data_IF_785747415111
#
_entry.id   IF_785747415111
#
_cell.length_a   1.000
_cell.length_b   1.000
_cell.length_c   1.000
_cell.angle_alpha   90.00
_cell.angle_beta   90.00
_cell.angle_gamma   90.00
#
_symmetry.space_group_name_H-M   'P 1'
#
loop_
_entity.id
_entity.type
_entity.pdbx_description
1 polymer ?
#
# COMPACT_ATOMS: atom_id res chain seq x y z
N UNK A 1 26.81 -15.26 13.00
CA UNK A 1 25.33 -14.60 12.88
C UNK A 1 24.64 -13.91 11.55
N UNK A 2 23.84 -14.86 11.45
CA UNK A 2 22.83 -13.51 10.09
C UNK A 2 21.87 -13.10 10.63
N UNK A 3 20.95 -11.79 10.50
CA UNK A 3 20.23 -11.58 11.34
C UNK A 3 19.26 -10.42 10.06
N UNK A 4 18.09 -10.55 9.93
CA UNK A 4 17.41 -10.46 8.60
C UNK A 4 16.57 -9.30 9.47
N UNK A 5 16.30 -7.83 9.05
CA UNK A 5 15.67 -7.11 9.28
C UNK A 5 14.66 -6.11 8.24
N UNK A 6 13.42 -6.76 8.55
CA UNK A 6 12.33 -5.86 7.43
C UNK A 6 11.28 -5.77 8.38
N UNK A 7 11.65 -4.02 8.37
CA UNK A 7 10.50 -3.82 8.90
C UNK A 7 9.54 -2.89 8.38
N UNK A 8 8.26 -2.71 8.13
CA UNK A 8 7.50 -1.64 8.00
C UNK A 8 8.16 -0.25 8.18
N UNK A 9 7.29 1.13 7.38
CA UNK A 9 7.43 2.35 7.78
C UNK A 9 6.72 2.52 8.99
N UNK A 10 7.46 3.59 10.34
CA UNK A 10 6.81 4.07 11.18
C UNK A 10 6.58 5.66 10.42
N UNK A 11 5.30 5.24 10.65
CA UNK A 11 4.26 6.31 9.76
C UNK A 11 4.85 7.44 10.43
N UNK A 12 4.60 8.76 9.58
CA UNK A 12 4.92 10.33 9.98
C UNK A 12 6.10 10.74 11.15
N UNK A 13 7.20 9.99 10.54
CA UNK A 13 8.32 9.61 11.27
C UNK A 13 10.15 9.01 10.52
N UNK A 14 9.76 7.40 10.39
CA UNK A 14 10.89 6.71 9.59
C UNK A 14 10.46 6.27 8.61
N UNK A 15 11.27 5.90 7.43
CA UNK A 15 10.70 5.44 6.24
C UNK A 15 11.28 4.17 6.57
N UNK A 16 10.79 2.88 5.97
CA UNK A 16 10.95 1.09 5.80
C UNK A 16 12.73 1.23 5.82
N UNK A 17 13.10 1.65 4.63
CA UNK A 17 14.98 1.55 4.77
C UNK A 17 15.56 2.24 5.82
N UNK A 18 15.19 3.07 6.20
CA UNK A 18 15.55 4.07 7.19
C UNK A 18 15.86 3.56 9.02
N UNK A 19 14.19 2.74 9.27
CA UNK A 19 14.27 2.06 9.97
C UNK A 19 15.04 0.54 9.76
N UNK A 20 14.82 0.14 8.94
CA UNK A 20 15.88 -1.33 8.65
C UNK A 20 17.60 -0.85 8.88
N UNK A 21 18.26 0.61 8.38
CA UNK A 21 19.28 0.40 8.95
C UNK A 21 19.65 0.89 10.28
N UNK A 22 18.36 1.47 10.41
CA UNK A 22 18.53 1.98 12.43
C UNK A 22 18.89 1.04 12.98
N UNK A 23 17.64 -0.38 12.93
CA UNK A 23 18.09 -1.37 13.53
C UNK A 23 19.24 -2.07 13.04
N UNK A 24 19.48 -2.33 12.31
CA UNK A 24 20.86 -2.88 11.61
C UNK A 24 22.26 -2.42 12.77
N UNK A 25 22.12 -0.79 12.61
CA UNK A 25 23.00 -0.17 13.44
C UNK A 25 22.84 -0.69 15.01
N UNK A 26 21.84 -0.66 15.57
CA UNK A 26 21.52 -1.27 16.95
C UNK A 26 22.44 -2.75 17.04
N UNK A 27 22.02 -3.31 15.82
CA UNK A 27 22.21 -4.87 16.16
C UNK A 27 24.18 -4.94 15.86
N UNK A 28 24.30 -4.35 15.01
CA UNK A 28 25.86 -4.61 14.98
C UNK A 28 26.73 -3.16 16.35
N UNK A 29 25.82 -2.56 17.10
CA UNK A 29 26.35 -1.75 18.37
C UNK A 29 26.38 -2.95 19.09
N UNK A 30 25.48 -4.02 19.69
CA UNK A 30 25.38 -5.05 20.43
C UNK A 30 26.51 -6.18 19.54
N UNK A 31 26.56 -6.77 18.49
CA UNK A 31 27.44 -8.07 18.24
C UNK A 31 27.95 -7.28 16.64
N UNK A 32 29.09 -6.73 17.00
CA UNK A 32 30.15 -6.11 15.70
C UNK A 32 30.19 -7.68 14.33
N UNK A 33 30.08 -8.81 14.37
CA UNK A 33 30.45 -9.27 14.14
C UNK A 33 29.12 -9.55 12.89
N UNK A 34 27.49 -9.30 13.20
CA UNK A 34 26.53 -10.12 12.68
C UNK A 34 26.43 -9.41 11.14
N UNK A 35 26.17 -10.19 10.52
CA UNK A 35 25.88 -10.57 8.88
C UNK A 35 24.63 -9.72 8.99
N UNK A 36 24.26 -8.33 8.65
CA UNK A 36 22.76 -8.04 8.50
C UNK A 36 21.85 -7.59 7.26
N UNK A 37 21.04 -8.49 6.66
CA UNK A 37 20.44 -8.36 5.61
C UNK A 37 19.09 -7.27 5.66
N UNK A 38 19.08 -6.24 5.15
CA UNK A 38 18.19 -5.44 5.40
C UNK A 38 16.83 -5.62 4.04
N UNK A 39 15.88 -6.41 4.37
CA UNK A 39 14.80 -6.06 3.43
C UNK A 39 13.60 -5.05 3.74
N UNK A 40 13.67 -3.75 3.64
CA UNK A 40 12.48 -2.87 4.10
C UNK A 40 11.25 -3.35 3.21
N UNK A 41 9.84 -2.96 4.14
CA UNK A 41 8.86 -4.02 3.69
C UNK A 41 7.77 -2.77 3.47
N UNK A 42 6.62 -3.31 3.05
CA UNK A 42 5.51 -2.73 2.72
C UNK A 42 4.24 -3.40 2.52
N UNK A 43 2.97 -2.92 2.74
CA UNK A 43 1.70 -3.00 2.94
C UNK A 43 1.01 -2.83 1.35
N UNK A 44 1.30 -2.58 0.84
CA UNK A 44 1.15 -1.96 -0.43
C UNK A 44 0.34 -0.52 -0.81
N UNK A 45 0.65 -0.18 0.82
CA UNK A 45 0.28 1.78 1.19
C UNK A 45 1.63 2.33 0.69
N UNK A 46 1.56 3.50 1.55
CA UNK A 46 2.78 4.71 1.61
C UNK A 46 3.99 3.75 1.90
N UNK A 47 4.76 4.47 1.15
CA UNK A 47 6.18 4.07 0.87
C UNK A 47 6.70 2.15 0.60
N UNK A 48 5.80 1.62 -0.35
CA UNK A 48 6.07 0.92 -1.04
C UNK A 48 7.15 0.88 -2.21
N UNK A 49 6.93 1.87 -3.16
CA UNK A 49 7.61 2.75 -3.73
C UNK A 49 9.30 2.03 -3.70
N UNK A 50 9.77 3.40 -2.24
CA UNK A 50 10.94 3.55 -1.64
C UNK A 50 11.34 2.18 -0.78
N UNK A 51 10.10 1.35 0.03
CA UNK A 51 10.79 -0.34 -0.12
C UNK A 51 10.99 -1.01 -0.75
N UNK A 52 10.62 -0.94 -2.30
CA UNK A 52 10.71 -1.98 -3.42
C UNK A 52 12.46 -1.58 -3.65
N UNK A 53 12.23 -0.55 -3.90
CA UNK A 53 13.53 0.00 -4.76
C UNK A 53 14.35 -0.15 -3.84
N UNK A 54 14.66 -0.19 -2.56
CA UNK A 54 15.40 -0.04 -1.64
C UNK A 54 15.72 -1.48 -1.76
N UNK A 55 15.16 -2.41 -2.00
CA UNK A 55 15.06 -3.82 -1.73
C UNK A 55 16.04 -4.62 -2.86
N UNK A 56 15.45 -4.37 -4.41
CA UNK A 56 16.05 -4.45 -5.50
C UNK A 56 16.84 -3.65 -6.22
N UNK A 57 17.02 -2.96 -6.01
CA UNK A 57 18.26 -1.79 -7.09
C UNK A 57 17.25 -0.81 -7.46
N UNK A 58 15.91 -1.09 -7.98
CA UNK A 58 15.25 -0.71 -9.18
C UNK A 58 15.48 1.14 -9.26
N UNK A 59 14.79 1.39 -10.28
CA UNK A 59 15.48 2.74 -11.11
C UNK A 59 13.95 3.82 -10.66
N UNK A 60 14.18 5.03 -9.85
CA UNK A 60 13.22 6.07 -9.59
C UNK A 60 12.92 6.85 -11.04
N UNK A 61 11.67 6.71 -11.13
CA UNK A 61 11.12 7.59 -11.71
C UNK A 61 10.23 8.62 -11.71
N UNK A 62 10.57 9.98 -11.48
CA UNK A 62 9.65 11.29 -11.22
C UNK A 62 8.23 11.93 -12.44
N UNK A 63 7.06 12.12 -12.11
CA UNK A 63 6.12 12.49 -13.46
C UNK A 63 5.47 13.54 -12.80
N UNK A 64 5.30 14.71 -13.31
CA UNK A 64 4.45 15.79 -13.09
C UNK A 64 3.31 15.42 -13.60
N UNK A 65 1.86 14.34 -12.66
CA UNK A 65 0.82 14.56 -13.00
C UNK A 65 -0.32 14.89 -12.53
N UNK A 66 -1.73 14.78 -12.71
CA UNK A 66 -2.90 15.47 -11.93
C UNK A 66 -3.01 14.89 -10.49
N UNK A 67 -3.18 15.69 -9.56
CA UNK A 67 -3.65 15.15 -8.32
C UNK A 67 -5.18 15.39 -8.08
N UNK A 68 -5.98 14.56 -6.95
CA UNK A 68 -7.15 14.54 -7.26
C UNK A 68 -8.41 15.40 -7.31
N UNK A 69 -7.96 16.70 -7.44
CA UNK A 69 -8.44 17.58 -7.55
C UNK A 69 -8.22 18.03 -9.15
N UNK A 70 -7.24 18.20 -9.83
CA UNK A 70 -6.91 18.29 -10.89
C UNK A 70 -5.32 19.26 -10.84
N UNK A 71 -4.87 19.90 -9.74
CA UNK A 71 -3.38 20.40 -9.54
C UNK A 71 -2.77 19.30 -9.94
N UNK A 72 -1.59 20.40 -10.86
CA UNK A 72 -0.49 19.06 -11.00
C UNK A 72 0.46 18.92 -9.58
N UNK A 73 0.87 17.75 -9.75
CA UNK A 73 1.67 17.24 -8.73
C UNK A 73 3.10 16.37 -9.19
N UNK A 74 4.06 16.33 -8.41
CA UNK A 74 5.00 15.67 -9.09
C UNK A 74 5.18 14.10 -8.16
N UNK A 75 4.95 12.92 -8.94
CA UNK A 75 4.83 11.70 -8.23
C UNK A 75 5.69 10.85 -9.04
N UNK A 76 6.14 10.44 -7.72
CA UNK A 76 7.12 9.08 -7.69
C UNK A 76 6.84 7.76 -8.18
N UNK A 77 7.66 7.25 -8.79
CA UNK A 77 6.99 5.63 -9.25
C UNK A 77 8.25 4.92 -9.70
N UNK A 78 8.34 3.51 -9.36
CA UNK A 78 9.70 2.56 -9.61
C UNK A 78 9.96 1.75 -10.13
N UNK A 79 10.84 1.38 -11.51
CA UNK A 79 11.06 0.38 -12.43
C UNK A 79 11.78 -0.29 -12.13
N UNK A 80 11.80 -1.69 -11.97
CA UNK A 80 12.95 -2.88 -11.72
C UNK A 80 13.32 -3.33 -13.16
N UNK A 81 14.56 -3.84 -12.75
CA UNK A 81 15.84 -4.32 -13.91
C UNK A 81 14.90 -5.56 -14.72
N UNK A 82 13.74 -6.52 -14.15
CA UNK A 82 12.88 -7.35 -14.82
C UNK A 82 11.76 -6.46 -15.84
N UNK A 83 11.48 -5.01 -15.23
CA UNK A 83 10.51 -4.53 -16.37
C UNK A 83 9.18 -4.51 -15.46
N UNK A 84 9.18 -4.66 -14.10
CA UNK A 84 8.01 -4.62 -13.15
C UNK A 84 8.17 -3.07 -12.75
N UNK A 85 6.89 -2.24 -13.38
CA UNK A 85 6.74 -1.22 -12.78
C UNK A 85 5.76 -0.76 -11.20
N UNK A 86 6.68 -0.20 -9.68
CA UNK A 86 5.87 -0.47 -9.05
C UNK A 86 4.68 1.17 -8.79
N UNK A 87 3.79 1.49 -8.54
CA UNK A 87 3.05 2.80 -8.48
C UNK A 87 2.46 2.65 -7.21
N UNK A 88 2.24 3.65 -6.50
CA UNK A 88 1.22 4.41 -5.72
C UNK A 88 0.72 4.88 -6.30
N UNK A 89 -0.96 4.55 -6.01
CA UNK A 89 -1.73 5.44 -6.40
C UNK A 89 -2.12 7.03 -5.84
N UNK A 90 -1.25 6.51 -4.42
CA UNK A 90 -1.06 7.96 -3.39
C UNK A 90 -0.46 9.01 -3.66
N UNK A 91 0.69 8.68 -4.89
CA UNK A 91 1.97 9.69 -5.12
C UNK A 91 0.43 11.08 -6.09
N UNK A 92 -0.06 10.29 -6.45
CA UNK A 92 -1.16 11.26 -7.54
C UNK A 92 -2.45 11.84 -7.02
N UNK A 93 -3.46 10.91 -6.39
CA UNK A 93 -4.47 10.66 -5.80
C UNK A 93 -4.53 10.47 -4.50
N UNK A 94 -3.50 10.39 -3.27
CA UNK A 94 -3.59 10.66 -2.08
C UNK A 94 -4.01 11.07 -1.45
N UNK A 95 -4.66 11.01 -0.02
CA UNK A 95 -5.63 12.01 0.86
C UNK A 95 -4.75 13.07 1.41
N UNK A 96 -3.82 12.68 1.54
CA UNK A 96 -2.23 13.68 2.13
C UNK A 96 -1.54 15.13 1.50
N UNK A 97 -1.82 14.73 0.16
CA UNK A 97 -1.81 15.44 -1.10
C UNK A 97 -3.09 17.02 -1.05
N UNK A 98 -3.78 16.28 0.09
CA UNK A 98 -4.85 17.05 0.11
C UNK A 98 -5.56 17.72 1.42
N UNK A 99 -5.04 18.93 1.94
CA UNK A 99 -5.63 19.19 3.19
C UNK A 99 -6.78 19.28 3.61
N UNK A 100 -7.64 18.64 4.73
CA UNK A 100 -8.73 18.53 5.41
C UNK A 100 -10.14 19.23 4.86
N UNK A 101 -9.68 20.72 5.06
CA UNK A 101 -10.52 21.42 4.45
C UNK A 101 -11.09 21.19 3.25
N UNK A 102 -10.06 20.89 2.06
CA UNK A 102 -10.21 21.12 0.59
C UNK A 102 -10.72 19.60 0.01
N UNK A 103 -10.54 18.58 1.36
CA UNK A 103 -11.17 17.23 0.37
C UNK A 103 -12.96 17.81 -0.02
N UNK A 104 -12.44 16.90 -1.23
CA UNK A 104 -14.12 17.32 -1.95
C UNK A 104 -14.16 15.66 -2.77
N UNK A 105 -14.70 14.39 -2.02
CA UNK A 105 -14.74 13.27 -2.86
C UNK A 105 -15.87 12.93 -4.07
N UNK A 106 -16.79 14.09 -3.68
CA UNK A 106 -17.55 14.16 -5.51
C UNK A 106 -16.72 14.70 -6.79
N UNK A 107 -15.74 15.50 -6.57
CA UNK A 107 -14.87 16.06 -7.35
C UNK A 107 -13.56 15.07 -7.66
N UNK A 108 -12.83 14.59 -6.19
CA UNK A 108 -11.87 14.14 -6.71
C UNK A 108 -11.72 12.77 -7.30
N UNK A 109 -10.27 12.50 -8.74
CA UNK A 109 -10.59 11.74 -9.59
C UNK A 109 -9.27 11.02 -9.60
N UNK A 110 -9.30 9.73 -10.08
CA UNK A 110 -8.12 8.98 -10.29
C UNK A 110 -7.54 9.24 -11.36
N UNK A 111 -7.39 10.16 -12.21
CA UNK A 111 -6.95 10.82 -13.43
C UNK A 111 -5.51 10.57 -13.41
N UNK A 112 -4.77 11.04 -12.59
CA UNK A 112 -3.43 10.89 -12.69
C UNK A 112 -2.67 9.62 -12.39
N UNK A 113 -3.49 8.81 -11.71
CA UNK A 113 -2.81 7.11 -11.58
C UNK A 113 -2.66 7.01 -12.95
N UNK A 114 -3.63 7.07 -13.90
CA UNK A 114 -3.87 6.64 -14.73
C UNK A 114 -2.50 7.19 -15.70
N UNK A 115 -2.41 8.29 -15.74
CA UNK A 115 -0.91 9.11 -16.04
C UNK A 115 0.32 8.44 -16.10
N UNK A 116 0.54 7.56 -14.42
CA UNK A 116 1.39 7.52 -14.06
C UNK A 116 1.74 5.40 -14.33
N UNK A 117 0.62 4.63 -14.77
CA UNK A 117 0.02 3.53 -15.54
C UNK A 117 0.61 4.29 -17.19
N UNK A 118 0.10 5.08 -17.96
CA UNK A 118 0.58 5.39 -19.11
C UNK A 118 2.15 5.88 -19.53
N UNK A 119 2.71 6.53 -17.89
CA UNK A 119 4.05 6.27 -17.90
C UNK A 119 4.81 5.13 -17.67
N UNK A 120 4.29 4.37 -17.21
CA UNK A 120 5.14 2.78 -17.13
C UNK A 120 4.97 2.25 -18.55
N UNK A 121 3.60 1.93 -19.00
CA UNK A 121 3.68 1.32 -19.71
C UNK A 121 4.90 2.35 -21.38
N UNK A 122 4.90 3.43 -20.81
CA UNK A 122 5.80 3.90 -21.94
C UNK A 122 7.10 3.94 -21.55
N UNK A 123 7.53 3.74 -20.23
CA UNK A 123 8.82 3.22 -20.30
C UNK A 123 9.43 1.64 -20.44
N UNK A 124 8.55 1.14 -20.76
CA UNK A 124 8.46 -0.79 -21.33
C UNK A 124 8.11 -1.59 -19.96
N UNK A 125 7.30 -0.89 -18.96
CA UNK A 125 7.01 -2.20 -18.33
C UNK A 125 6.29 -3.15 -18.66
N UNK A 126 6.36 -4.04 -18.64
CA UNK A 126 5.66 -5.37 -18.78
C UNK A 126 4.94 -6.54 -17.50
N UNK A 127 5.00 -5.90 -16.24
CA UNK A 127 3.86 -5.79 -15.56
C UNK A 127 4.12 -4.65 -14.51
N UNK A 128 2.67 -4.23 -14.02
CA UNK A 128 2.77 -2.88 -13.00
C UNK A 128 2.11 -3.41 -11.88
N UNK A 129 2.72 -3.23 -10.42
CA UNK A 129 1.94 -3.13 -8.97
C UNK A 129 1.27 -2.16 -8.88
N UNK A 130 0.26 -2.07 -8.26
CA UNK A 130 -0.33 -0.71 -8.18
C UNK A 130 -1.10 -0.58 -6.96
N UNK A 131 -0.82 -0.15 -5.66
CA UNK A 131 -0.59 -0.02 -4.32
C UNK A 131 -2.00 0.70 -4.20
N UNK A 132 -2.49 0.40 -3.61
CA UNK A 132 -4.36 1.19 -3.80
C UNK A 132 -4.46 2.02 -1.91
N UNK A 133 -3.50 1.88 -1.30
CA UNK A 133 -4.02 2.33 0.18
C UNK A 133 -3.46 4.20 -0.30
N UNK A 134 -4.05 5.15 0.70
CA UNK A 134 -3.90 6.11 0.77
C UNK A 134 -4.70 7.27 0.19
N UNK A 135 -6.03 6.36 -0.17
CA UNK A 135 -6.55 7.17 -1.59
C UNK A 135 -7.53 8.36 -0.98
N UNK A 136 -7.58 9.27 -1.99
CA UNK A 136 -8.27 10.38 -1.43
C UNK A 136 -9.82 10.55 -2.61
N UNK A 137 -9.87 9.89 -3.60
CA UNK A 137 -10.90 9.74 -4.64
C UNK A 137 -11.55 8.81 -4.40
N UNK A 138 -13.23 8.85 -4.88
CA UNK A 138 -14.52 8.22 -4.76
C UNK A 138 -15.07 8.05 -6.43
N UNK A 139 -14.33 7.76 -7.27
CA UNK A 139 -14.59 7.91 -8.80
C UNK A 139 -14.77 6.65 -9.33
N UNK A 140 -14.79 5.46 -8.50
CA UNK A 140 -14.88 4.00 -9.15
C UNK A 140 -13.75 3.62 -10.22
N UNK A 141 -12.51 4.42 -9.98
CA UNK A 141 -11.09 4.51 -11.00
C UNK A 141 -11.93 4.95 -12.36
N UNK A 142 -12.87 5.76 -12.60
CA UNK A 142 -13.35 6.40 -14.16
C UNK A 142 -12.19 7.34 -14.06
N UNK A 143 -11.89 8.00 -13.39
CA UNK A 143 -10.64 9.07 -13.98
C UNK A 143 -8.89 7.83 -14.75
N UNK A 144 -8.76 7.11 -13.53
CA UNK A 144 -7.74 6.60 -14.28
C UNK A 144 -8.45 6.03 -16.08
N UNK A 145 -9.54 5.28 -15.75
CA UNK A 145 -9.88 4.93 -17.37
C UNK A 145 -9.89 5.99 -18.40
N UNK A 146 -10.23 7.13 -17.89
CA UNK A 146 -10.09 8.05 -19.15
C UNK A 146 -8.85 8.53 -19.46
N UNK A 147 -7.72 8.63 -18.44
CA UNK A 147 -6.65 8.54 -18.64
C UNK A 147 -6.04 7.98 -19.58
N UNK A 148 -6.31 6.59 -19.64
CA UNK A 148 -5.95 5.33 -20.12
C UNK A 148 -6.94 5.18 -21.46
N UNK A 149 -7.50 6.26 -21.52
CA UNK A 149 -8.29 6.33 -23.18
C UNK A 149 -9.50 6.03 -23.08
N UNK A 150 -10.15 5.64 -22.03
CA UNK A 150 -11.37 4.90 -22.17
C UNK A 150 -12.15 6.46 -22.70
N UNK A 151 -13.83 6.32 -22.80
CA UNK A 151 -14.82 7.36 -22.90
C UNK A 151 -15.60 7.20 -21.78
N UNK A 152 -16.33 7.93 -21.57
CA UNK A 152 -17.21 7.86 -20.10
C UNK A 152 -18.30 9.08 -20.85
N UNK A 153 -19.46 8.46 -21.44
CA UNK A 153 -20.12 9.36 -21.94
C UNK A 153 -21.94 9.12 -21.56
N UNK A 154 -22.51 10.94 -21.39
CA UNK A 154 -24.16 10.92 -20.88
C UNK A 154 -24.84 10.40 -21.92
N UNK A 155 -26.02 10.78 -22.07
CA UNK A 155 -27.23 10.48 -23.13
C UNK A 155 -27.26 11.42 -23.95
N UNK A 156 -26.60 12.87 -24.55
CA UNK A 156 -26.06 13.28 -25.67
C UNK A 156 -24.86 12.97 -26.26
N UNK A 157 -24.14 11.85 -25.45
CA UNK A 157 -23.05 11.09 -26.09
C UNK A 157 -21.37 12.76 -25.64
N UNK A 158 -21.79 13.08 -24.85
CA UNK A 158 -20.54 14.42 -23.90
C UNK A 158 -20.06 13.33 -23.10
N UNK A 159 -18.70 13.48 -23.36
CA UNK A 159 -17.69 12.84 -22.07
C UNK A 159 -18.40 14.06 -20.76
N UNK A 160 -18.18 12.69 -19.77
CA UNK A 160 -18.58 13.34 -18.11
C UNK A 160 -17.41 14.49 -17.38
N UNK A 161 -17.96 15.22 -16.81
CA UNK A 161 -16.35 15.65 -16.12
C UNK A 161 -15.80 14.54 -14.76
N UNK A 162 -14.99 14.88 -14.48
CA UNK A 162 -13.96 14.44 -13.36
C UNK A 162 -14.76 14.28 -12.44
N UNK A 163 -14.60 13.20 -11.85
CA UNK A 163 -15.19 12.53 -10.17
C UNK A 163 -16.29 11.91 -9.87
N UNK A 164 -16.69 11.35 -8.72
CA UNK A 164 -17.56 10.55 -8.65
C UNK A 164 -18.90 10.91 -8.77
N UNK A 165 -18.84 12.26 -8.22
CA UNK A 165 -20.37 12.99 -8.43
C UNK A 165 -20.68 12.95 -9.71
N UNK A 166 -20.27 12.68 -10.94
CA UNK A 166 -20.49 13.11 -12.22
C UNK A 166 -21.08 11.67 -12.75
N UNK A 167 -20.83 10.27 -12.50
CA UNK A 167 -21.45 9.07 -12.67
C UNK A 167 -22.98 8.60 -12.91
N UNK A 168 -23.54 9.62 -12.10
CA UNK A 168 -25.05 9.48 -12.11
C UNK A 168 -25.44 9.60 -13.39
N UNK A 169 -24.45 10.29 -14.45
CA UNK A 169 -24.69 10.78 -15.61
C UNK A 169 -24.49 9.79 -16.86
N UNK A 170 -23.83 8.63 -16.66
CA UNK A 170 -23.09 8.22 -17.24
C UNK A 170 -24.47 7.10 -17.84
N UNK A 171 -23.93 7.25 -19.14
CA UNK A 171 -24.80 6.17 -20.21
C UNK A 171 -24.42 5.36 -20.74
N UNK A 172 -22.93 5.57 -21.27
CA UNK A 172 -22.96 4.50 -22.03
C UNK A 172 -20.52 4.62 -22.01
N UNK A 173 -20.10 3.51 -22.53
CA UNK A 173 -18.64 3.46 -22.54
C UNK A 173 -18.27 3.42 -23.62
N UNK A 174 -17.22 3.64 -24.06
CA UNK A 174 -16.21 3.11 -25.07
C UNK A 174 -14.79 3.25 -24.80
N UNK A 175 -14.56 1.68 -25.27
CA UNK A 175 -12.96 1.71 -25.24
C UNK A 175 -12.38 1.69 -26.10
N UNK A 176 -12.71 2.01 -27.09
CA UNK A 176 -11.76 1.51 -28.30
C UNK A 176 -10.61 2.83 -28.85
N UNK A 177 -10.55 3.64 -27.29
CA UNK A 177 -9.12 4.48 -27.41
C UNK A 177 -8.08 3.92 -26.28
N UNK A 178 -8.76 2.83 -25.32
CA UNK A 178 -8.16 2.31 -24.42
C UNK A 178 -6.70 1.84 -24.83
N UNK A 179 -5.19 2.20 -24.30
CA UNK A 179 -4.17 1.44 -24.92
C UNK A 179 -4.03 -0.05 -25.17
N UNK A 180 -3.76 -0.11 -26.31
CA UNK A 180 -4.01 -2.05 -26.55
C UNK A 180 -2.56 -2.72 -25.96
N UNK A 181 -1.80 -1.56 -25.20
CA UNK A 181 -0.54 -2.40 -24.62
C UNK A 181 -0.76 -3.16 -23.31
N UNK A 182 -1.93 -2.08 -22.55
CA UNK A 182 -2.38 -2.65 -21.53
C UNK A 182 -2.93 -4.23 -21.19
N UNK A 183 -3.54 -5.21 -22.62
CA UNK A 183 -3.67 -5.95 -22.63
C UNK A 183 -2.41 -7.50 -22.51
N UNK A 184 -1.61 -6.72 -22.61
CA UNK A 184 -0.03 -7.47 -22.94
C UNK A 184 0.46 -7.40 -21.30
N UNK A 185 -0.14 -6.54 -20.19
CA UNK A 185 0.81 -6.21 -19.01
C UNK A 185 -0.25 -6.71 -17.73
N UNK A 186 0.56 -7.72 -17.29
CA UNK A 186 0.33 -7.79 -16.10
C UNK A 186 0.14 -7.14 -15.18
N UNK A 187 -1.02 -6.75 -14.53
CA UNK A 187 -0.91 -5.58 -13.61
C UNK A 187 -1.34 -6.62 -12.07
N UNK A 188 -0.80 -6.57 -10.94
CA UNK A 188 -0.87 -6.85 -9.90
C UNK A 188 -1.49 -5.55 -9.05
N UNK A 189 -2.84 -5.57 -7.88
CA UNK A 189 -3.16 -4.85 -6.88
C UNK A 189 -2.44 -5.39 -5.76
N UNK A 190 -1.68 -4.32 -5.46
CA UNK A 190 -1.19 -4.56 -3.86
C UNK A 190 -2.08 -4.02 -2.60
N UNK A 191 -3.56 -4.57 -2.21
CA UNK A 191 -4.72 -4.74 -1.42
C UNK A 191 -4.93 -5.31 -0.56
N UNK A 192 -5.28 -5.21 0.58
CA UNK A 192 -6.22 -6.28 1.87
C UNK A 192 -7.50 -5.91 1.76
N UNK A 193 -7.79 -5.27 1.00
CA UNK A 193 -9.29 -4.58 1.44
C UNK A 193 -10.19 -5.98 0.22
N UNK A 194 -11.49 -6.08 1.19
CA UNK A 194 -12.14 -6.93 0.23
C UNK A 194 -13.47 -6.71 0.40
N UNK A 195 -13.85 -5.31 0.40
CA UNK A 195 -15.04 -4.47 0.04
C UNK A 195 -15.44 -4.49 -1.30
N UNK A 196 -16.97 -4.52 -1.62
CA UNK A 196 -17.04 -4.47 -2.38
C UNK A 196 -17.21 -3.26 -2.97
N UNK A 197 -17.75 -2.74 -4.14
CA UNK A 197 -17.97 -1.52 -4.81
C UNK A 197 -18.91 -0.92 -3.76
N UNK A 198 -20.13 -1.22 -3.52
CA UNK A 198 -21.37 -0.75 -3.22
C UNK A 198 -21.91 -0.80 -2.14
N UNK A 199 -23.10 -0.87 -1.81
CA UNK A 199 -23.66 -1.20 -0.60
C UNK A 199 -23.28 -0.88 1.17
N UNK A 200 -23.65 -0.77 1.93
CA UNK A 200 -23.01 -0.62 3.40
C UNK A 200 -21.91 -0.84 3.91
N UNK A 201 -21.23 -1.81 2.98
CA UNK A 201 -19.95 -2.15 3.47
C UNK A 201 -18.99 -1.91 2.32
N UNK A 202 -19.54 -1.35 1.43
CA UNK A 202 -19.05 -0.62 -0.13
C UNK A 202 -17.98 0.75 -0.09
N UNK A 203 -17.42 1.23 -0.90
CA UNK A 203 -16.62 2.13 -1.22
C UNK A 203 -16.67 3.29 -0.54
N UNK A 204 -18.14 4.08 -0.36
CA UNK A 204 -18.46 5.30 -0.27
C UNK A 204 -18.60 5.37 1.36
N UNK A 205 -19.22 3.94 1.56
CA UNK A 205 -19.95 3.71 3.15
C UNK A 205 -18.86 3.62 4.03
N UNK A 206 -17.62 3.29 3.49
CA UNK A 206 -16.54 2.62 4.76
C UNK A 206 -15.89 3.98 4.83
N UNK A 207 -15.29 4.55 3.35
CA UNK A 207 -14.08 4.53 3.27
C UNK A 207 -14.68 6.57 3.20
N UNK A 208 -15.55 6.47 2.30
CA UNK A 208 -16.07 8.21 1.88
C UNK A 208 -15.87 9.45 3.05
N UNK A 209 -16.47 8.81 4.43
CA UNK A 209 -15.98 9.72 5.67
C UNK A 209 -14.71 10.61 5.73
N UNK A 210 -13.79 9.47 6.03
CA UNK A 210 -12.08 9.81 6.04
C UNK A 210 -11.94 10.87 4.46
N UNK A 211 -12.67 10.39 3.53
CA UNK A 211 -12.37 11.57 2.68
C UNK A 211 -13.35 13.13 2.46
N UNK A 212 -13.75 12.95 3.42
CA UNK A 212 -14.53 14.61 3.74
C UNK A 212 -15.89 14.29 3.08
N UNK A 213 -16.32 12.80 2.69
CA UNK A 213 -17.96 13.10 2.38
C UNK A 213 -19.21 13.15 3.49
N UNK A 214 -19.67 14.02 3.48
CA UNK A 214 -21.05 14.15 4.20
C UNK A 214 -22.06 12.73 4.38
N UNK A 215 -23.02 12.53 5.32
CA UNK A 215 -23.62 11.73 5.24
C UNK A 215 -24.66 11.61 3.96
N UNK A 216 -25.02 12.47 3.36
CA UNK A 216 -25.79 12.80 2.06
C UNK A 216 -24.95 12.51 1.01
N UNK A 217 -23.66 12.79 0.92
CA UNK A 217 -23.11 12.69 -0.28
C UNK A 217 -22.18 11.11 -0.10
N UNK A 218 -22.12 10.15 1.26
CA UNK A 218 -21.98 9.10 1.11
C UNK A 218 -23.15 8.14 0.51
N UNK A 219 -24.24 8.71 0.65
CA UNK A 219 -25.16 7.85 -0.14
C UNK A 219 -25.57 8.26 -1.55
N UNK A 220 -25.08 9.41 -1.87
CA UNK A 220 -25.07 9.71 -3.35
C UNK A 220 -23.81 9.40 -3.99
N UNK A 221 -22.89 9.24 -3.71
CA UNK A 221 -21.76 8.26 -3.96
C UNK A 221 -21.99 6.77 -4.28
N UNK A 222 -22.50 6.15 -3.37
CA UNK A 222 -22.87 5.14 -3.59
C UNK A 222 -23.91 4.40 -4.38
N UNK A 223 -24.76 5.70 -4.61
CA UNK A 223 -25.71 5.41 -5.61
C UNK A 223 -25.07 5.52 -7.36
N UNK A 224 -24.20 6.95 -7.70
CA UNK A 224 -23.56 7.14 -8.70
C UNK A 224 -22.66 5.78 -8.76
N UNK A 225 -21.77 5.17 -7.94
CA UNK A 225 -20.81 3.76 -8.22
C UNK A 225 -21.76 3.12 -8.67
N UNK A 226 -23.05 2.48 -8.07
CA UNK A 226 -23.75 1.47 -8.47
C UNK A 226 -24.43 1.99 -10.16
N UNK A 227 -24.57 2.96 -10.58
CA UNK A 227 -24.94 3.54 -12.22
C UNK A 227 -23.59 3.31 -13.17
N UNK A 228 -22.61 3.39 -12.45
CA UNK A 228 -21.09 2.94 -12.93
C UNK A 228 -21.47 1.75 -13.31
N UNK A 229 -21.30 0.51 -12.22
CA UNK A 229 -21.09 -0.57 -12.37
C UNK A 229 -22.30 -0.93 -13.30
N UNK A 230 -23.73 -0.52 -13.40
CA UNK A 230 -25.32 -0.93 -14.05
C UNK A 230 -24.22 -1.08 -15.62
N UNK A 231 -23.34 0.41 -15.91
CA UNK A 231 -23.48 0.68 -17.10
C UNK A 231 -22.06 -0.09 -17.60
N UNK A 232 -20.92 -0.26 -16.98
CA UNK A 232 -20.33 -1.31 -17.02
C UNK A 232 -20.53 -2.66 -17.31
N UNK A 233 -21.33 -2.77 -16.57
CA UNK A 233 -22.23 -4.82 -16.69
C UNK A 233 -22.66 -4.68 -18.06
N UNK A 234 -23.55 -3.58 -18.38
CA UNK A 234 -24.07 -3.47 -20.04
C UNK A 234 -22.69 -3.80 -20.52
N UNK A 235 -21.97 -2.95 -20.75
CA UNK A 235 -20.83 -2.92 -21.85
C UNK A 235 -19.70 -4.12 -22.17
N UNK A 236 -19.91 -5.04 -20.90
CA UNK A 236 -18.40 -5.91 -20.57
C UNK A 236 -19.64 -7.21 -20.63
N UNK A 237 -20.66 -7.32 -20.54
CA UNK A 237 -21.62 -8.63 -19.75
C UNK A 237 -21.61 -9.40 -18.94
N UNK A 238 -20.64 -8.84 -17.79
CA UNK A 238 -19.93 -9.29 -16.52
C UNK A 238 -20.29 -8.10 -15.14
N UNK A 239 -20.93 -8.43 -14.44
CA UNK A 239 -20.83 -7.12 -12.76
C UNK A 239 -19.59 -7.80 -12.04
N UNK A 240 -19.26 -6.96 -11.94
CA UNK A 240 -17.95 -7.32 -11.03
C UNK A 240 -17.80 -6.32 -9.67
N UNK A 241 -19.49 -5.89 -9.53
CA UNK A 241 -19.45 -4.62 -8.25
C UNK A 241 -19.21 -5.67 -6.69
N UNK A 242 -19.50 -6.82 -6.55
CA UNK A 242 -19.56 -7.92 -5.22
C UNK A 242 -18.02 -8.56 -5.59
N UNK A 243 -17.19 -8.33 -6.58
CA UNK A 243 -15.86 -9.08 -6.03
C UNK A 243 -15.42 -8.34 -5.09
N UNK A 244 -14.41 -9.61 -3.91
CA UNK A 244 -13.35 -8.75 -3.18
C UNK A 244 -12.63 -7.64 -3.92
N UNK A 245 -12.29 -6.79 -3.07
CA UNK A 245 -11.54 -5.33 -3.07
C UNK A 245 -12.34 -4.27 -4.56
N UNK A 246 -13.20 -5.01 -5.19
CA UNK A 246 -14.01 -3.78 -5.67
C UNK A 246 -14.17 -2.86 -5.16
N UNK A 247 -14.41 -2.30 -4.16
CA UNK A 247 -14.41 -1.23 -3.17
C UNK A 247 -13.41 -0.40 -2.79
N UNK A 248 -11.92 -1.50 -3.14
CA UNK A 248 -10.91 -0.70 -2.70
C UNK A 248 -10.29 0.46 -3.47
N UNK A 249 -9.94 1.70 -2.54
CA UNK A 249 -9.22 2.71 -3.58
C UNK A 249 -10.52 3.70 -4.00
N UNK A 250 -11.85 3.93 -3.29
CA UNK A 250 -13.18 4.32 -4.09
C UNK A 250 -13.76 3.65 -5.07
N UNK A 251 -13.46 2.68 -5.49
CA UNK A 251 -13.52 1.53 -6.83
C UNK A 251 -12.56 1.65 -7.51
N UNK A 252 -11.65 1.93 -7.58
CA UNK A 252 -10.01 1.92 -8.35
C UNK A 252 -10.13 0.57 -8.30
N UNK A 253 -9.91 -0.30 -7.38
CA UNK A 253 -10.50 -1.99 -7.68
C UNK A 253 -11.21 -1.94 -8.54
N UNK A 254 -12.55 -1.87 -9.12
CA UNK A 254 -13.72 -2.44 -9.57
C UNK A 254 -12.85 -1.81 -10.91
N UNK A 255 -12.44 -0.39 -11.69
CA UNK A 255 -12.24 -0.44 -12.99
C UNK A 255 -10.79 -0.96 -12.54
N UNK A 256 -10.36 -1.37 -12.46
CA UNK A 256 -9.01 -1.87 -12.23
C UNK A 256 -9.25 -3.49 -12.88
N UNK A 257 -9.62 -4.22 -12.28
CA UNK A 257 -10.59 -5.69 -12.09
C UNK A 257 -11.28 -5.65 -13.95
N UNK A 258 -11.97 -5.22 -14.03
CA UNK A 258 -13.22 -5.01 -15.00
C UNK A 258 -12.80 -4.50 -16.49
N UNK A 259 -11.55 -3.22 -16.22
CA UNK A 259 -11.23 -3.40 -17.62
C UNK A 259 -9.64 -3.56 -18.10
N UNK A 260 -8.62 -3.49 -16.89
CA UNK A 260 -7.65 -4.20 -17.22
C UNK A 260 -7.06 -5.61 -16.48
N UNK A 261 -8.03 -6.77 -15.97
CA UNK A 261 -7.79 -7.43 -15.97
C UNK A 261 -7.08 -8.30 -14.64
N UNK A 262 -6.65 -6.74 -13.48
CA UNK A 262 -6.12 -6.79 -11.94
C UNK A 262 -6.25 -8.15 -11.18
N UNK A 263 -5.40 -8.36 -11.04
CA UNK A 263 -5.18 -9.55 -10.11
C UNK A 263 -4.81 -8.53 -8.77
N UNK A 264 -5.72 -9.14 -7.22
CA UNK A 264 -5.67 -8.85 -5.84
C UNK A 264 -4.67 -9.35 -5.08
N UNK A 265 -3.72 -9.21 -4.69
CA UNK A 265 -2.52 -10.22 -3.86
C UNK A 265 -2.63 -9.01 -2.38
N UNK A 266 -1.80 -9.52 -1.01
CA UNK A 266 -1.65 -8.81 -0.14
C UNK A 266 -0.46 -8.52 -0.59
N UNK A 267 -0.59 -7.05 -0.42
CA UNK A 267 0.82 -6.29 -0.63
C UNK A 267 1.84 -6.71 0.33
N UNK A 268 2.03 -7.03 1.55
CA UNK A 268 3.16 -7.61 2.13
C UNK A 268 3.62 -9.30 1.46
N UNK A 269 2.83 -9.71 0.86
CA UNK A 269 3.17 -10.83 -0.42
C UNK A 269 3.56 -10.12 -1.17
N UNK A 270 3.49 -9.52 -2.04
CA UNK A 270 3.96 -8.91 -3.23
C UNK A 270 5.47 -8.43 -3.09
N UNK A 271 5.49 -7.37 -2.01
CA UNK A 271 6.67 -6.92 -1.51
C UNK A 271 7.63 -7.66 -1.02
N UNK A 272 7.43 -9.32 -0.02
CA UNK A 272 8.74 -10.32 -0.09
C UNK A 272 8.88 -11.01 -0.72
N UNK A 273 8.19 -11.01 -2.06
CA UNK A 273 8.46 -11.74 -3.29
C UNK A 273 9.42 -10.94 -3.94
N UNK A 274 9.04 -9.57 -4.56
CA UNK A 274 10.13 -8.98 -5.06
C UNK A 274 11.21 -8.41 -4.04
N UNK A 275 11.36 -8.37 -2.62
CA UNK A 275 12.71 -8.46 -1.87
C UNK A 275 13.35 -9.70 -1.50
N UNK A 276 12.90 -10.69 -2.26
CA UNK A 276 12.96 -12.03 -1.85
C UNK A 276 13.20 -12.45 -0.50
N UNK A 277 12.32 -12.02 0.26
CA UNK A 277 12.14 -12.22 2.06
C UNK A 277 12.32 -13.45 2.69
N UNK A 278 11.64 -14.41 1.83
CA UNK A 278 11.91 -16.15 1.95
C UNK A 278 13.40 -16.23 1.90
N UNK A 279 14.27 -16.40 0.60
CA UNK A 279 15.49 -16.40 0.61
C UNK A 279 16.56 -15.75 1.54
N UNK A 280 16.22 -14.38 1.70
CA UNK A 280 17.09 -13.67 2.75
C UNK A 280 16.92 -14.41 4.25
N UNK A 281 15.30 -14.76 4.44
CA UNK A 281 15.28 -15.60 5.89
C UNK A 281 15.99 -16.94 5.98
N UNK A 282 16.33 -17.39 4.79
CA UNK A 282 16.81 -18.87 5.20
C UNK A 282 18.25 -18.98 6.01
N UNK A 283 19.05 -19.89 6.53
CA UNK A 283 19.96 -19.80 7.16
C UNK A 283 19.99 -18.94 8.39
N UNK A 284 18.63 -17.40 8.31
CA UNK A 284 19.21 -16.73 9.11
C UNK A 284 18.47 -17.04 11.20
N UNK A 285 19.79 -16.36 11.93
CA UNK A 285 19.78 -16.43 13.42
C UNK A 285 17.98 -16.11 14.24
N UNK A 286 17.79 -14.83 13.46
CA UNK A 286 16.78 -13.98 13.83
C UNK A 286 16.76 -13.10 12.71
N UNK A 287 14.80 -12.54 12.93
CA UNK A 287 14.27 -11.73 12.01
C UNK A 287 13.90 -10.65 12.84
N UNK A 288 13.99 -9.38 12.57
CA UNK A 288 13.44 -8.04 13.01
C UNK A 288 12.60 -7.42 11.98
N UNK A 289 11.00 -7.55 12.61
CA UNK A 289 10.53 -6.97 11.37
C UNK A 289 9.32 -5.32 12.52
N UNK A 290 8.37 -4.76 12.08
CA UNK A 290 8.22 -3.96 13.27
C UNK A 290 7.18 -2.59 12.13
N UNK A 291 6.44 -1.70 12.75
CA UNK A 291 5.68 -0.82 12.28
C UNK A 291 5.47 0.28 13.27
N UNK A 292 4.78 1.81 12.99
CA UNK A 292 4.43 3.07 14.26
C UNK A 292 3.52 1.65 15.46
N UNK A 293 2.93 1.13 15.07
CA UNK A 293 1.60 0.82 16.00
C UNK A 293 1.11 -0.81 15.45
N UNK A 294 1.42 -1.28 16.46
CA UNK A 294 1.38 -2.61 16.64
C UNK A 294 -0.25 -3.19 17.66
N UNK A 295 -1.44 -3.36 16.78
CA UNK A 295 -2.48 -4.11 17.60
C UNK A 295 -3.20 -5.38 17.15
N UNK A 296 -4.37 -5.42 17.71
CA UNK A 296 -4.82 -6.73 16.97
C UNK A 296 -5.57 -6.37 15.28
N UNK A 297 -4.81 -4.86 14.69
CA UNK A 297 -5.52 -5.02 13.38
C UNK A 297 -4.34 -5.18 12.33
N UNK A 298 -3.05 -5.10 12.92
CA UNK A 298 -1.95 -6.11 12.51
C UNK A 298 -2.39 -7.78 12.34
N UNK A 299 -2.57 -8.41 12.49
CA UNK A 299 -3.30 -9.62 12.11
C UNK A 299 -3.87 -10.02 10.98
N UNK A 300 -4.50 -8.15 10.26
CA UNK A 300 -5.18 -8.15 9.13
C UNK A 300 -4.45 -7.94 8.10
N UNK A 301 -3.21 -8.86 7.64
CA UNK A 301 -2.40 -8.34 6.37
C UNK A 301 -1.33 -7.23 6.62
N UNK A 302 -1.08 -6.63 7.71
CA UNK A 302 0.00 -5.86 7.56
C UNK A 302 1.61 -6.27 7.80
N UNK A 303 2.42 -5.71 7.56
CA UNK A 303 3.82 -6.36 7.17
C UNK A 303 4.33 -6.78 8.71
N UNK A 304 3.93 -6.73 9.63
CA UNK A 304 4.64 -7.92 10.75
C UNK A 304 3.88 -9.29 10.88
N UNK A 305 2.72 -8.91 10.65
CA UNK A 305 2.20 -11.06 10.62
C UNK A 305 2.76 -11.44 9.14
N UNK A 306 2.90 -10.46 8.28
CA UNK A 306 3.09 -11.12 7.00
C UNK A 306 4.46 -11.72 6.75
N UNK A 307 5.54 -11.13 7.27
CA UNK A 307 7.01 -11.12 7.68
C UNK A 307 6.75 -12.47 8.92
N UNK A 308 6.11 -12.72 9.80
CA UNK A 308 6.37 -13.53 10.98
C UNK A 308 5.80 -14.56 10.29
N UNK A 309 4.83 -15.10 9.43
CA UNK A 309 4.15 -16.61 8.39
C UNK A 309 5.18 -16.78 7.76
N UNK A 310 6.12 -15.59 6.65
CA UNK A 310 7.35 -16.40 5.67
C UNK A 310 8.57 -16.72 7.22
N UNK A 311 8.58 -15.89 8.38
CA UNK A 311 10.03 -16.79 9.06
C UNK A 311 9.72 -17.95 9.99
N UNK A 312 8.34 -17.84 10.62
CA UNK A 312 7.70 -19.32 10.34
C UNK A 312 7.84 -20.60 10.08
N UNK A 313 7.59 -20.43 8.64
CA UNK A 313 7.53 -21.46 7.71
C UNK A 313 9.44 -21.94 7.92
N UNK A 314 10.04 -20.74 7.79
CA UNK A 314 11.53 -21.50 7.67
C UNK A 314 12.23 -21.97 9.02
N UNK A 315 11.29 -21.55 10.61
CA UNK A 315 11.93 -21.94 11.73
C UNK A 315 12.91 -21.04 12.47
N UNK A 316 12.30 -19.69 11.80
CA UNK A 316 13.38 -18.77 12.50
C UNK A 316 12.41 -18.07 13.57
N UNK A 317 12.74 -17.07 14.39
CA UNK A 317 11.92 -16.43 15.36
C UNK A 317 12.34 -14.84 14.87
N UNK A 318 10.93 -14.51 15.50
CA UNK A 318 10.92 -13.02 15.21
C UNK A 318 10.60 -12.23 16.27
N UNK A 319 11.36 -11.01 16.51
CA UNK A 319 11.12 -9.98 17.43
C UNK A 319 10.65 -8.97 16.48
N UNK A 320 9.87 -8.53 17.09
CA UNK A 320 8.64 -7.38 16.38
C UNK A 320 9.18 -5.76 17.36
N UNK A 321 9.60 -4.52 16.74
CA UNK A 321 9.93 -3.32 17.07
C UNK A 321 8.65 -2.70 17.02
N UNK A 322 7.90 -1.82 17.29
CA UNK A 322 6.68 -1.15 17.28
C UNK A 322 7.08 0.52 18.28
N UNK A 323 6.23 1.42 17.84
CA UNK A 323 6.48 2.98 18.03
C UNK A 323 5.72 2.69 19.46
N UNK A 324 4.31 1.98 19.10
CA UNK A 324 3.37 1.49 20.32
C UNK A 324 2.98 0.45 20.19
N UNK A 325 2.62 -0.12 21.44
CA UNK A 325 1.85 -1.47 21.28
C UNK A 325 0.96 -1.24 22.05
N UNK A 326 -0.67 -1.23 21.09
CA UNK A 326 -2.19 -1.18 21.30
C UNK A 326 -2.95 -2.38 21.81
N UNK A 327 -3.96 -2.67 21.93
CA UNK A 327 -4.85 -3.47 22.46
C UNK A 327 -4.81 -4.76 21.80
N UNK A 328 -4.49 -6.14 21.93
CA UNK A 328 -4.83 -7.64 21.33
C UNK A 328 -3.26 -7.66 20.22
N UNK A 329 -2.37 -6.86 21.25
CA UNK A 329 -0.97 -7.08 19.91
C UNK A 329 -0.60 -8.97 20.51
N UNK A 330 -1.00 -8.86 21.64
CA UNK A 330 -0.36 -10.59 22.08
C UNK A 330 -0.92 -11.70 21.28
N UNK A 331 -1.82 -11.49 20.32
CA UNK A 331 -2.96 -12.19 19.33
C UNK A 331 -1.39 -12.67 18.10
N UNK A 332 -0.67 -11.65 18.03
CA UNK A 332 0.32 -11.88 17.02
C UNK A 332 1.90 -12.92 17.34
N UNK A 333 1.75 -13.22 18.61
CA UNK A 333 2.40 -14.84 18.83
C UNK A 333 1.78 -15.79 18.43
N UNK A 334 0.80 -15.94 18.11
CA UNK A 334 -0.06 -16.75 17.38
C UNK A 334 0.50 -16.67 15.63
N UNK A 335 0.59 -16.01 15.34
CA UNK A 335 1.06 -16.07 14.06
C UNK A 335 2.70 -15.80 13.52
N UNK A 336 3.50 -16.10 14.58
CA UNK A 336 4.86 -16.23 15.05
C UNK A 336 5.83 -14.97 15.70
N UNK A 337 5.28 -13.90 15.85
CA UNK A 337 5.94 -13.16 16.49
C UNK A 337 6.29 -13.43 17.74
N UNK A 338 7.71 -13.92 17.95
CA UNK A 338 7.99 -14.42 18.88
C UNK A 338 8.09 -13.64 20.21
N UNK A 339 8.46 -12.05 20.33
CA UNK A 339 8.44 -11.48 21.27
C UNK A 339 8.24 -9.65 20.52
N UNK A 340 7.35 -9.00 21.44
CA UNK A 340 6.98 -7.59 20.49
C UNK A 340 8.01 -6.47 21.62
N UNK A 341 8.51 -5.39 21.28
CA UNK A 341 8.93 -4.59 22.14
C UNK A 341 8.29 -3.19 21.84
N UNK A 342 8.14 -2.17 22.18
CA UNK A 342 7.82 -0.90 22.46
C UNK A 342 8.69 -0.10 21.80
N UNK A 343 9.43 0.46 21.40
CA UNK A 343 10.30 1.52 21.09
C UNK A 343 10.47 2.60 22.70
N UNK A 344 9.62 2.94 22.98
CA UNK A 344 9.42 3.82 24.18
C UNK A 344 10.26 3.04 25.52
N UNK A 345 11.45 4.30 25.53
CA UNK A 345 12.13 3.18 27.11
C UNK A 345 11.31 4.09 28.40
N UNK A 346 10.49 5.16 28.14
CA UNK A 346 9.48 5.18 29.45
C UNK A 346 8.84 5.89 29.25
N UNK A 347 7.84 7.11 30.23
CA UNK A 347 6.71 8.04 29.40
C UNK A 347 7.97 9.06 28.95
N UNK A 348 7.23 9.52 27.62
CA UNK A 348 7.72 10.27 26.25
C UNK A 348 6.40 10.51 25.64
N UNK A 349 7.01 11.86 24.93
CA UNK A 349 5.89 12.67 24.00
C UNK A 349 5.63 12.06 23.12
N UNK A 350 4.44 12.17 22.45
CA UNK A 350 4.42 12.01 20.53
C UNK A 350 5.64 12.55 19.83
N UNK A 351 5.52 13.89 20.10
CA UNK A 351 6.79 14.52 18.82
C UNK A 351 8.12 14.16 19.60
N UNK A 352 8.67 13.74 20.69
CA UNK A 352 9.90 13.04 21.10
C UNK A 352 9.67 11.96 20.27
N UNK A 353 9.04 11.33 20.74
CA UNK A 353 8.96 9.73 19.60
C UNK A 353 8.98 9.76 18.50
N UNK A 354 8.41 10.29 17.57
CA UNK A 354 8.50 10.66 16.36
C UNK A 354 9.84 11.26 15.47
N UNK A 355 10.18 12.09 16.69
CA UNK A 355 12.03 12.41 16.18
C UNK A 355 12.99 12.02 16.42
N UNK A 356 12.76 11.32 17.73
CA UNK A 356 14.03 10.28 17.83
C UNK A 356 13.94 9.49 17.31
N UNK A 357 12.95 8.55 16.66
CA UNK A 357 12.52 7.16 16.39
C UNK A 357 13.59 6.34 15.89
N UNK A 358 14.55 6.89 14.85
CA UNK A 358 15.85 5.92 14.60
C UNK A 358 16.43 5.90 15.67
N UNK A 359 16.85 6.86 16.35
CA UNK A 359 17.59 6.57 17.91
C UNK A 359 17.42 5.95 18.13
N UNK A 360 15.54 5.64 19.17
CA UNK A 360 14.86 4.37 19.46
C UNK A 360 14.47 3.44 18.44
N UNK A 361 14.84 3.01 17.57
CA UNK A 361 15.25 1.96 16.83
C UNK A 361 15.83 1.07 16.78
N UNK A 362 17.62 1.78 16.89
CA UNK A 362 18.87 1.46 17.30
C UNK A 362 18.91 0.84 18.76
N UNK A 363 18.34 1.50 19.56
CA UNK A 363 18.67 1.84 21.12
C UNK A 363 17.92 -0.01 21.70
N UNK A 364 16.69 0.00 21.11
CA UNK A 364 16.27 -1.29 21.26
C UNK A 364 16.27 -2.44 20.22
N UNK A 365 16.91 -2.34 19.26
CA UNK A 365 17.63 -2.77 18.42
C UNK A 365 18.74 -3.48 19.17
N UNK A 366 19.45 -2.91 19.29
CA UNK A 366 20.91 -3.23 20.47
C UNK A 366 20.25 -4.03 21.89
N UNK A 367 19.67 -3.74 22.77
CA UNK A 367 19.29 -4.79 23.60
C UNK A 367 18.75 -5.61 23.69
N UNK A 368 17.80 -5.78 22.59
CA UNK A 368 17.33 -7.14 22.14
C UNK A 368 18.28 -8.30 21.53
N UNK A 369 19.53 -7.36 21.11
CA UNK A 369 20.59 -8.30 20.61
C UNK A 369 21.46 -8.98 21.63
N UNK A 370 21.57 -7.79 22.85
CA UNK A 370 22.42 -7.97 23.85
C UNK A 370 21.74 -9.32 24.87
N UNK A 371 20.54 -9.02 24.62
CA UNK A 371 19.86 -10.29 25.69
C UNK A 371 19.77 -12.14 24.74
N UNK A 372 19.29 -11.81 23.70
CA UNK A 372 20.29 -12.56 22.55
C UNK A 372 21.12 -13.11 23.19
N UNK A 373 21.99 -12.68 22.91
CA UNK A 373 23.65 -13.00 22.96
C UNK A 373 23.82 -13.68 24.64
N UNK A 374 23.31 -13.31 25.41
CA UNK A 374 23.37 -13.31 26.56
C UNK A 374 22.90 -14.90 27.20
N UNK A 375 21.87 -15.30 26.86
CA UNK A 375 20.80 -16.25 26.06
C UNK A 375 21.58 -17.41 26.23
N UNK A 376 22.58 -17.04 24.77
CA UNK A 376 23.04 -17.90 24.26
C UNK A 376 24.22 -18.63 24.57
N UNK A 377 24.79 -17.43 25.34
CA UNK A 377 26.03 -18.04 26.26
C UNK A 377 25.68 -19.09 27.02
N UNK A 378 24.84 -19.30 27.76
CA UNK A 378 24.72 -20.30 28.53
C UNK A 378 23.70 -21.40 28.29
N UNK A 379 23.57 -21.41 27.07
CA UNK A 379 23.08 -23.02 26.79
C UNK A 379 24.46 -23.84 25.89
N UNK A 380 25.27 -23.17 25.73
CA UNK A 380 26.69 -23.65 25.23
C UNK A 380 27.59 -24.55 26.75
#
# INVERSE_FOLDING_TARGET
MKIVIAPDSFKESVSAPDAAAAIARGVKAAFPGAHTVCVPMADGGEGTVEAVLAATGGKEHELTVNDALGYKVDAIWGLLADGTAVIEMAAAAGLELISPSKRDPMRASSHGVGELILAAVNAGATRIILGLGGSATNDGGAGMLTALGVRLLDADGHSLPPGGGALGKLASIDTRGLDPRLAKIRIDIASDVDNPLCGPHGASHIFGPQKGATPEQVLTLDQMLGNFADVCARHLGVDHRHEPGAGAAGGLGFAAKAFLQAHFRPGVEIVAELGQLANAIEGATLVFTGEGRMDAQTLRGKTPAGVAKIAQRAGVPVVALAGSLGDGYEALHAVGISAAFSLAPGPITLQQALTDAEKLLADRARDVMQLWMAAQKRML
#
